data_IF_643425095929
#
_entry.id   IF_643425095929
#
_cell.length_a   1.000
_cell.length_b   1.000
_cell.length_c   1.000
_cell.angle_alpha   90.00
_cell.angle_beta   90.00
_cell.angle_gamma   90.00
#
_symmetry.space_group_name_H-M   'P 1'
#
loop_
_entity.id
_entity.type
_entity.pdbx_description
1 polymer ?
#
# COMPACT_ATOMS: atom_id res chain seq x y z
N UNK A 1 38.72 -0.80 9.78
CA UNK A 1 37.87 -0.81 8.45
C UNK A 1 36.56 0.06 8.96
N UNK A 2 36.12 0.85 8.19
CA UNK A 2 34.93 1.48 8.76
C UNK A 2 33.45 0.93 8.83
N UNK A 3 32.88 0.33 9.76
CA UNK A 3 31.40 -0.26 9.14
C UNK A 3 30.49 0.86 8.22
N UNK A 4 30.13 -0.34 7.46
CA UNK A 4 29.02 0.19 6.46
C UNK A 4 28.06 0.55 7.02
N UNK A 5 27.42 1.77 6.75
CA UNK A 5 26.29 2.60 7.81
C UNK A 5 25.23 1.27 7.26
N UNK A 6 23.76 1.51 7.81
CA UNK A 6 22.68 0.85 7.35
C UNK A 6 21.66 1.45 6.21
N UNK A 7 21.24 0.85 5.10
CA UNK A 7 20.39 2.08 4.65
C UNK A 7 19.57 2.59 5.39
N UNK A 8 19.17 3.75 4.92
CA UNK A 8 18.09 4.79 5.41
C UNK A 8 18.62 5.63 7.26
N UNK A 9 19.87 5.73 7.56
CA UNK A 9 20.66 6.29 8.62
C UNK A 9 20.62 7.29 8.04
N UNK A 10 20.65 7.74 6.81
CA UNK A 10 21.42 9.34 6.29
C UNK A 10 22.62 9.90 6.19
N UNK A 11 23.23 10.41 6.02
CA UNK A 11 24.22 10.90 5.81
C UNK A 11 24.80 12.27 5.92
N UNK A 12 25.70 12.36 6.99
CA UNK A 12 25.96 13.56 7.86
C UNK A 12 27.51 13.95 7.72
N UNK A 13 27.52 15.06 7.20
CA UNK A 13 29.13 15.76 6.88
C UNK A 13 29.13 17.17 7.75
N UNK A 14 30.46 17.27 7.59
CA UNK A 14 30.94 18.96 7.84
C UNK A 14 30.69 20.09 7.09
N UNK A 15 30.15 20.50 6.68
CA UNK A 15 29.95 21.84 5.28
C UNK A 15 31.23 22.45 5.55
N UNK A 16 31.53 23.33 4.83
CA UNK A 16 33.03 24.39 4.84
C UNK A 16 32.58 25.73 5.28
N UNK A 17 31.42 26.19 5.96
CA UNK A 17 30.93 27.18 6.97
C UNK A 17 31.21 26.57 7.76
N UNK A 18 31.60 25.42 8.33
CA UNK A 18 32.30 25.20 9.29
C UNK A 18 30.61 24.17 10.24
N UNK A 19 29.16 24.40 10.15
CA UNK A 19 28.26 23.49 10.36
C UNK A 19 27.98 22.08 9.75
N UNK A 20 27.75 21.11 10.70
CA UNK A 20 27.23 19.86 10.20
C UNK A 20 25.91 19.92 9.43
N UNK A 21 25.79 19.37 8.64
CA UNK A 21 24.96 18.45 7.73
C UNK A 21 24.40 17.11 7.62
N UNK A 22 23.03 16.79 8.19
CA UNK A 22 22.68 15.73 8.12
C UNK A 22 21.51 15.27 6.54
N UNK A 23 21.48 14.37 5.70
CA UNK A 23 20.41 14.23 4.41
C UNK A 23 19.97 13.22 4.46
N UNK A 24 18.82 12.78 4.84
CA UNK A 24 17.53 11.78 4.71
C UNK A 24 16.45 11.69 3.56
N UNK A 25 16.29 10.84 2.71
CA UNK A 25 15.36 10.71 2.05
C UNK A 25 14.16 10.98 2.78
N UNK A 26 13.21 11.73 2.24
CA UNK A 26 12.31 12.42 2.68
C UNK A 26 10.41 11.66 2.12
N UNK A 27 10.92 10.72 0.96
CA UNK A 27 10.02 9.93 0.05
C UNK A 27 10.35 10.15 -0.80
N UNK A 28 9.55 9.78 -2.31
CA UNK A 28 9.65 10.34 -3.74
C UNK A 28 8.79 10.66 -4.15
N UNK A 29 8.97 11.61 -5.35
CA UNK A 29 7.65 12.79 -5.86
C UNK A 29 6.72 11.44 -6.56
N UNK A 30 5.63 12.30 -6.69
CA UNK A 30 4.54 11.19 -7.00
C UNK A 30 4.59 11.44 -8.34
N UNK A 31 5.09 12.44 -9.29
CA UNK A 31 4.70 12.65 -10.69
C UNK A 31 5.84 12.24 -11.50
N UNK A 32 7.59 12.25 -10.85
CA UNK A 32 8.60 11.77 -11.38
C UNK A 32 9.16 10.39 -11.08
N UNK A 33 8.78 10.37 -9.99
CA UNK A 33 9.65 8.85 -9.10
C UNK A 33 10.60 9.35 -8.60
N UNK A 34 11.23 10.48 -8.86
CA UNK A 34 12.71 10.63 -8.11
C UNK A 34 12.08 11.28 -6.51
N UNK A 35 13.66 10.35 -6.00
CA UNK A 35 14.12 10.95 -4.65
C UNK A 35 13.77 11.89 -3.99
N UNK A 36 12.82 12.15 -3.19
CA UNK A 36 13.11 14.13 -2.50
C UNK A 36 14.32 13.74 -1.27
N UNK A 37 14.92 14.15 -1.20
CA UNK A 37 16.27 14.58 -0.44
C UNK A 37 15.85 15.89 0.50
N UNK A 38 15.95 15.87 1.95
CA UNK A 38 15.70 16.88 2.80
C UNK A 38 17.25 16.72 3.40
N UNK A 39 17.31 17.97 3.90
CA UNK A 39 18.75 18.19 5.06
C UNK A 39 18.42 18.76 6.28
N UNK A 40 19.15 18.58 7.33
CA UNK A 40 18.65 19.34 8.87
C UNK A 40 20.31 19.75 9.00
N UNK A 41 20.57 20.78 9.78
CA UNK A 41 21.46 21.56 10.37
C UNK A 41 21.81 21.52 11.53
N UNK A 42 22.96 21.62 12.05
CA UNK A 42 23.21 22.46 13.40
C UNK A 42 24.58 22.48 13.58
N UNK A 43 25.06 22.86 14.78
CA UNK A 43 26.44 23.21 15.20
C UNK A 43 27.37 21.92 15.31
N UNK A 44 26.70 21.33 15.94
CA UNK A 44 27.41 19.95 16.53
C UNK A 44 27.01 19.03 15.51
N UNK A 45 28.12 17.54 15.52
CA UNK A 45 27.50 16.54 15.07
C UNK A 45 26.84 15.80 15.83
N UNK A 46 26.57 15.98 17.32
CA UNK A 46 25.48 14.75 17.75
C UNK A 46 24.34 15.61 18.13
N UNK A 47 23.96 17.29 17.63
CA UNK A 47 22.87 17.86 17.03
C UNK A 47 22.18 16.90 16.17
N UNK A 48 22.58 17.40 15.29
CA UNK A 48 22.31 17.04 13.88
C UNK A 48 22.08 15.64 13.80
N UNK A 49 22.77 14.44 14.21
CA UNK A 49 22.66 13.09 14.42
C UNK A 49 21.25 12.66 15.18
N UNK A 50 21.12 13.57 16.64
CA UNK A 50 19.10 13.95 17.16
C UNK A 50 18.53 14.40 16.03
N UNK A 51 18.77 15.57 15.47
CA UNK A 51 17.74 16.23 14.17
C UNK A 51 17.33 15.40 13.21
N UNK A 52 18.32 14.64 13.04
CA UNK A 52 18.58 13.49 11.40
C UNK A 52 17.36 12.52 12.27
N UNK A 53 17.46 11.69 13.72
CA UNK A 53 16.57 10.53 13.92
C UNK A 53 15.27 11.01 13.70
N UNK A 54 15.16 12.11 14.50
CA UNK A 54 13.65 12.75 14.73
C UNK A 54 13.15 12.96 13.24
N UNK A 55 13.27 13.48 11.80
CA UNK A 55 13.42 13.80 11.09
C UNK A 55 13.24 12.52 10.26
N UNK A 56 14.23 11.43 10.53
CA UNK A 56 14.09 9.94 9.35
C UNK A 56 12.45 9.76 10.07
N UNK A 57 12.61 9.59 11.55
CA UNK A 57 11.17 8.39 12.36
C UNK A 57 10.04 9.20 12.06
N UNK A 58 9.79 10.92 11.87
CA UNK A 58 8.62 11.79 11.14
C UNK A 58 8.35 11.29 9.44
N UNK A 59 9.39 11.64 8.83
CA UNK A 59 9.56 11.23 7.66
C UNK A 59 8.58 9.57 7.08
N UNK A 60 9.12 8.66 8.13
CA UNK A 60 8.54 7.31 7.83
C UNK A 60 7.13 7.02 8.83
N UNK A 61 7.27 8.17 9.92
CA UNK A 61 5.30 8.10 10.19
C UNK A 61 4.50 9.19 9.55
N UNK A 62 4.94 9.66 8.69
CA UNK A 62 4.00 10.48 7.52
C UNK A 62 3.61 9.25 6.63
N UNK A 63 4.63 8.43 5.75
CA UNK A 63 4.37 7.18 5.25
C UNK A 63 3.51 6.31 5.43
N UNK A 64 3.91 6.17 7.13
CA UNK A 64 3.28 5.44 8.22
C UNK A 64 1.54 5.57 8.39
N UNK A 65 0.96 7.10 8.42
CA UNK A 65 0.13 7.76 8.89
C UNK A 65 -0.73 8.14 7.76
N UNK A 66 -0.30 7.85 6.04
CA UNK A 66 -0.93 7.78 4.40
C UNK A 66 -1.73 5.99 4.33
N UNK A 67 -0.19 5.21 5.09
CA UNK A 67 -1.55 3.92 5.18
C UNK A 67 -2.28 3.45 6.17
N UNK A 68 -2.38 4.84 6.96
CA UNK A 68 -3.49 4.67 8.07
C UNK A 68 -4.68 5.24 7.26
N UNK A 69 -4.81 6.02 6.72
CA UNK A 69 -5.69 6.54 5.79
C UNK A 69 -6.32 5.49 4.95
N UNK A 70 -6.02 4.33 4.19
CA UNK A 70 -6.81 3.86 3.65
C UNK A 70 -7.20 2.54 3.73
N UNK A 71 -8.79 2.54 4.02
CA UNK A 71 -9.38 1.26 3.86
C UNK A 71 -9.12 0.15 2.66
N UNK A 72 -8.92 -1.18 3.14
CA UNK A 72 -8.91 -2.21 2.00
C UNK A 72 -9.71 -0.92 0.34
N UNK A 73 -11.10 -0.97 0.83
CA UNK A 73 -11.90 -0.45 -0.36
C UNK A 73 -11.13 0.77 -1.06
N UNK A 74 -10.27 1.90 -0.15
CA UNK A 74 -10.16 2.90 -0.89
C UNK A 74 -9.14 2.48 -2.19
N UNK A 75 -8.11 1.45 -1.19
CA UNK A 75 -7.12 1.43 -1.64
C UNK A 75 -7.24 0.54 -3.01
N UNK A 76 -8.72 -0.43 -3.02
CA UNK A 76 -8.44 -1.41 -4.23
C UNK A 76 -9.34 0.06 -5.26
N UNK A 77 -9.66 0.80 -4.71
CA UNK A 77 -10.57 1.68 -5.99
C UNK A 77 -9.54 2.47 -6.85
N UNK A 78 -8.02 2.68 -6.20
CA UNK A 78 -7.44 3.72 -6.29
C UNK A 78 -6.24 2.88 -7.07
N UNK A 79 -5.74 1.88 -6.80
CA UNK A 79 -5.41 0.87 -7.27
C UNK A 79 -6.12 0.34 -8.65
N UNK A 80 -7.31 0.09 -8.58
CA UNK A 80 -7.57 -0.31 -9.70
C UNK A 80 -7.72 1.19 -10.97
N UNK A 81 -8.12 2.51 -10.72
CA UNK A 81 -7.92 3.47 -11.69
C UNK A 81 -6.17 3.96 -12.19
N UNK A 82 -5.61 4.07 -11.33
CA UNK A 82 -4.32 4.03 -11.46
C UNK A 82 -3.16 3.20 -11.93
N UNK A 83 -3.14 1.85 -11.48
CA UNK A 83 -2.56 0.77 -11.82
C UNK A 83 -3.09 -0.06 -12.90
N UNK A 84 -4.05 -0.90 -12.36
CA UNK A 84 -4.82 -1.63 -13.11
C UNK A 84 -5.44 -1.08 -14.35
N UNK A 85 -6.37 -0.14 -14.26
CA UNK A 85 -7.63 0.18 -15.75
C UNK A 85 -6.72 0.66 -17.03
N UNK A 86 -5.61 0.98 -16.73
CA UNK A 86 -4.60 1.91 -17.83
C UNK A 86 -4.17 0.51 -18.88
N UNK A 87 -3.94 -0.66 -18.27
CA UNK A 87 -3.07 -2.02 -19.05
C UNK A 87 -3.85 -2.77 -18.98
N UNK A 88 -5.07 -3.11 -19.09
CA UNK A 88 -6.06 -3.90 -19.13
C UNK A 88 -7.26 -3.81 -20.43
N UNK A 89 -7.57 -4.99 -20.72
CA UNK A 89 -8.73 -5.03 -22.01
C UNK A 89 -9.80 -4.65 -20.70
N UNK A 90 -10.88 -3.76 -21.68
CA UNK A 90 -12.09 -3.52 -21.02
C UNK A 90 -13.09 -4.58 -20.55
N UNK A 91 -12.60 -5.66 -20.61
CA UNK A 91 -13.82 -7.00 -20.34
C UNK A 91 -12.98 -7.64 -19.14
N UNK A 92 -11.59 -7.20 -19.15
CA UNK A 92 -10.70 -7.59 -17.57
C UNK A 92 -10.86 -6.48 -16.82
N UNK A 93 -10.62 -5.10 -16.82
CA UNK A 93 -11.34 -3.80 -16.71
C UNK A 93 -12.42 -3.97 -15.71
N UNK A 94 -14.05 -4.35 -16.44
CA UNK A 94 -15.00 -4.72 -16.06
C UNK A 94 -15.40 -5.66 -14.95
N UNK A 95 -14.63 -6.79 -15.04
CA UNK A 95 -14.31 -8.07 -14.31
C UNK A 95 -13.96 -7.21 -12.49
N UNK A 96 -12.46 -6.94 -12.92
CA UNK A 96 -11.87 -6.14 -11.71
C UNK A 96 -13.22 -5.27 -10.94
N UNK A 97 -13.80 -4.10 -11.83
CA UNK A 97 -14.21 -3.09 -11.27
C UNK A 97 -15.64 -3.87 -10.85
N UNK A 98 -16.26 -5.00 -11.27
CA UNK A 98 -17.44 -5.84 -10.33
C UNK A 98 -16.93 -6.45 -9.03
N UNK A 99 -15.92 -6.84 -9.59
CA UNK A 99 -14.91 -7.92 -8.06
C UNK A 99 -15.14 -7.02 -7.18
N UNK A 100 -14.68 -5.78 -7.01
CA UNK A 100 -14.32 -4.81 -5.88
C UNK A 100 -15.35 -4.20 -5.50
N UNK A 101 -16.51 -4.19 -6.72
CA UNK A 101 -17.76 -3.07 -6.00
C UNK A 101 -18.50 -4.03 -5.34
N UNK A 102 -18.80 -5.12 -5.72
CA UNK A 102 -20.05 -5.79 -5.70
C UNK A 102 -19.66 -7.06 -4.59
N UNK A 103 -18.26 -7.66 -5.11
CA UNK A 103 -18.02 -8.56 -4.04
C UNK A 103 -16.99 -8.67 -2.76
N UNK A 104 -16.01 -7.66 -2.93
CA UNK A 104 -14.84 -7.58 -1.84
C UNK A 104 -15.35 -6.31 -0.94
N UNK A 105 -15.63 -4.76 -1.69
CA UNK A 105 -16.01 -3.57 -0.88
C UNK A 105 -17.02 -3.93 0.32
N UNK A 106 -18.45 -4.58 0.03
CA UNK A 106 -19.47 -4.40 0.69
C UNK A 106 -18.96 -5.00 2.08
N UNK A 107 -18.04 -6.28 1.72
CA UNK A 107 -17.74 -7.85 2.92
C UNK A 107 -16.70 -6.89 3.71
N UNK A 108 -15.61 -6.51 3.08
CA UNK A 108 -14.02 -6.17 3.84
C UNK A 108 -13.92 -4.70 3.73
N UNK A 109 -14.42 -4.23 2.42
CA UNK A 109 -13.90 -3.22 2.35
C UNK A 109 -13.45 -1.92 3.42
N UNK A 110 -14.40 -2.04 4.45
CA UNK A 110 -14.39 -0.94 5.76
C UNK A 110 -12.58 -1.20 6.60
N UNK A 111 -12.50 -2.25 6.40
CA UNK A 111 -11.19 -2.93 7.05
C UNK A 111 -10.08 -1.73 6.60
N UNK A 112 -9.09 -1.05 7.92
CA UNK A 112 -8.17 -0.26 7.20
C UNK A 112 -6.81 -1.11 7.29
N UNK A 113 -5.98 -1.15 5.98
CA UNK A 113 -4.93 -2.25 5.08
C UNK A 113 -4.06 -2.70 6.52
N UNK A 114 -3.84 -1.97 7.48
CA UNK A 114 -2.55 -2.32 8.36
C UNK A 114 -3.30 -3.35 9.20
N UNK A 115 -4.61 -3.73 9.69
CA UNK A 115 -5.62 -4.62 10.23
C UNK A 115 -5.96 -5.55 9.27
N UNK A 116 -5.75 -5.87 7.98
CA UNK A 116 -6.28 -6.48 7.09
C UNK A 116 -5.08 -8.00 7.24
N UNK A 117 -5.74 -9.27 7.45
CA UNK A 117 -5.06 -10.37 8.11
C UNK A 117 -5.67 -11.51 7.21
N UNK A 118 -4.77 -12.55 7.01
CA UNK A 118 -5.14 -13.69 6.05
C UNK A 118 -6.59 -14.02 6.21
N UNK A 119 -6.91 -14.19 7.43
CA UNK A 119 -8.23 -14.88 8.46
C UNK A 119 -9.37 -13.77 7.51
N UNK A 120 -8.88 -12.74 7.14
CA UNK A 120 -9.85 -11.60 6.85
C UNK A 120 -10.49 -12.64 5.28
N UNK A 121 -9.61 -12.30 4.48
CA UNK A 121 -9.47 -12.86 3.47
C UNK A 121 -9.87 -14.33 3.38
N UNK A 122 -9.52 -15.41 4.00
CA UNK A 122 -10.23 -16.75 3.56
C UNK A 122 -11.72 -16.59 4.40
N UNK A 123 -12.18 -15.65 5.05
CA UNK A 123 -13.69 -15.36 5.64
C UNK A 123 -13.89 -14.97 4.32
N UNK A 124 -13.89 -13.99 3.43
CA UNK A 124 -14.29 -13.62 2.27
C UNK A 124 -14.33 -14.38 1.35
N UNK A 125 -13.53 -15.58 1.12
CA UNK A 125 -13.36 -16.58 0.03
C UNK A 125 -14.55 -17.20 0.18
N UNK A 126 -14.40 -18.12 1.35
CA UNK A 126 -15.64 -18.59 2.07
C UNK A 126 -17.00 -18.21 1.93
N UNK A 127 -17.17 -16.92 2.79
CA UNK A 127 -18.69 -16.13 2.18
C UNK A 127 -18.82 -16.17 0.97
N UNK A 128 -17.98 -15.64 -0.02
CA UNK A 128 -18.15 -15.60 -1.73
C UNK A 128 -18.69 -17.87 -2.30
N UNK A 129 -18.52 -18.23 -1.80
CA UNK A 129 -18.52 -19.68 -2.08
C UNK A 129 -19.97 -20.08 -1.58
N UNK A 130 -20.02 -19.44 -0.21
CA UNK A 130 -21.02 -19.81 0.04
C UNK A 130 -22.44 -19.00 -0.21
N UNK A 131 -22.29 -17.35 -0.11
CA UNK A 131 -23.38 -16.43 -0.85
C UNK A 131 -23.03 -15.70 -1.72
N UNK A 132 -21.90 -15.83 -2.09
CA UNK A 132 -21.33 -14.74 -3.46
C UNK A 132 -22.05 -14.12 -4.96
N UNK A 133 -23.38 -15.03 -4.90
CA UNK A 133 -24.14 -14.51 -6.48
C UNK A 133 -25.08 -13.63 -5.74
N UNK A 134 -25.04 -12.16 -7.01
CA UNK A 134 -26.12 -11.36 -6.17
C UNK A 134 -27.54 -11.70 -6.84
N UNK A 135 -27.85 -12.80 -7.94
CA UNK A 135 -28.79 -12.74 -8.71
C UNK A 135 -29.38 -14.42 -7.74
N UNK A 136 -31.14 -14.20 -7.39
CA UNK A 136 -31.36 -15.68 -6.92
C UNK A 136 -31.03 -16.95 -7.75
N UNK A 137 -30.56 -17.54 -6.34
CA UNK A 137 -29.79 -18.98 -7.57
C UNK A 137 -31.73 -19.55 -8.47
N UNK A 138 -30.95 -19.63 -9.93
CA UNK A 138 -32.09 -20.34 -10.26
C UNK A 138 -32.35 -21.87 -10.29
N UNK A 139 -33.60 -22.68 -9.65
CA UNK A 139 -33.34 -23.90 -9.63
C UNK A 139 -32.36 -25.28 -9.53
N UNK A 140 -32.04 -25.04 -8.40
CA UNK A 140 -31.12 -26.69 -8.63
C UNK A 140 -29.40 -25.57 -8.82
N UNK A 141 -29.31 -24.17 -8.71
CA UNK A 141 -28.00 -23.76 -8.82
C UNK A 141 -27.54 -23.33 -7.63
N UNK A 142 -26.39 -23.52 -6.98
CA UNK A 142 -25.72 -22.87 -5.30
C UNK A 142 -25.37 -21.50 -5.46
N UNK A 143 -26.18 -20.87 -4.20
CA UNK A 143 -26.04 -19.55 -4.33
C UNK A 143 -24.99 -19.04 -4.39
N UNK A 144 -23.77 -19.92 -4.10
CA UNK A 144 -22.32 -19.28 -4.22
C UNK A 144 -21.63 -19.01 -5.51
N UNK A 145 -20.55 -18.55 -5.62
CA UNK A 145 -19.81 -18.04 -6.56
C UNK A 145 -19.27 -19.53 -7.21
N UNK A 146 -18.59 -19.69 -7.97
CA UNK A 146 -17.70 -20.78 -8.39
C UNK A 146 -16.03 -20.38 -8.62
N UNK A 147 -15.19 -21.68 -8.15
CA UNK A 147 -14.38 -21.72 -7.51
C UNK A 147 -13.28 -20.47 -8.55
N UNK A 148 -13.66 -20.91 -9.74
CA UNK A 148 -12.95 -20.15 -10.88
C UNK A 148 -13.29 -18.51 -10.82
N UNK A 149 -14.12 -18.16 -10.28
CA UNK A 149 -14.31 -16.84 -10.09
C UNK A 149 -13.68 -16.15 -8.94
N UNK A 150 -13.63 -17.34 -7.59
CA UNK A 150 -13.07 -16.87 -6.53
C UNK A 150 -11.44 -17.19 -6.88
N UNK A 151 -11.05 -17.59 -7.27
CA UNK A 151 -9.80 -17.77 -7.96
C UNK A 151 -9.39 -16.29 -8.78
N UNK A 152 -9.81 -15.90 -9.76
CA UNK A 152 -9.96 -14.80 -10.07
C UNK A 152 -9.55 -13.83 -9.07
N UNK A 153 -10.51 -13.26 -8.30
CA UNK A 153 -10.69 -12.58 -7.29
C UNK A 153 -9.52 -12.37 -6.00
N UNK A 154 -9.34 -14.05 -5.95
CA UNK A 154 -7.69 -13.94 -5.02
C UNK A 154 -6.61 -13.42 -6.09
N UNK A 155 -6.70 -13.60 -7.61
CA UNK A 155 -5.35 -12.98 -7.95
C UNK A 155 -5.80 -11.25 -8.21
N UNK A 156 -6.41 -11.04 -8.51
CA UNK A 156 -6.77 -9.48 -8.24
C UNK A 156 -6.29 -8.99 -6.99
N UNK A 157 -6.67 -9.49 -6.41
CA UNK A 157 -6.73 -9.34 -4.23
C UNK A 157 -4.95 -8.96 -4.55
N UNK A 158 -4.28 -10.56 -5.00
CA UNK A 158 -2.74 -10.74 -4.44
C UNK A 158 -2.26 -9.45 -5.42
N UNK A 159 -2.63 -8.85 -6.26
CA UNK A 159 -1.82 -8.28 -7.25
C UNK A 159 -1.97 -6.89 -6.17
N UNK A 160 -3.36 -6.29 -6.18
CA UNK A 160 -3.57 -5.23 -5.35
C UNK A 160 -3.09 -4.90 -4.20
N UNK A 161 -3.05 -6.12 -3.06
CA UNK A 161 -2.17 -6.29 -1.95
C UNK A 161 -0.39 -6.40 -1.80
N UNK A 162 0.49 -6.93 -3.51
CA UNK A 162 1.59 -6.51 -3.44
C UNK A 162 2.17 -5.68 -4.23
N UNK A 163 1.03 -4.66 -4.71
CA UNK A 163 0.95 -3.12 -4.65
C UNK A 163 1.73 -2.71 -4.00
N UNK A 164 0.70 -2.70 -2.50
CA UNK A 164 0.34 -1.83 -1.46
C UNK A 164 1.84 -1.75 -0.92
N UNK A 165 2.26 -3.53 -0.68
CA UNK A 165 3.73 -3.24 0.31
C UNK A 165 4.72 -2.44 -0.36
N UNK A 166 4.86 -1.91 -1.94
CA UNK A 166 5.86 -1.31 -2.81
C UNK A 166 5.09 -0.08 -2.41
N UNK A 167 4.44 0.25 -1.90
CA UNK A 167 4.04 1.71 -2.14
C UNK A 167 4.37 2.43 -0.46
#
# INVERSE_FOLDING_TARGET
MAKKRANGEGNIRKRKDGRWEGRYTAGYDEKTGKRLTKSVLGKTQAEVKEKLAKAVAEAESVDVRRADEYTLGTWLQTWYELYAKPHLRFSTAEYYRRGIELHITPRIGDIPLKKLTGRNLQWLYKDLQEHGRLREAQKGKQPGLSDSTIRGIHMMLHNALERAVKE
#
